data_IF_021115057189
#
_entry.id   IF_021115057189
#
_cell.length_a   1.000
_cell.length_b   1.000
_cell.length_c   1.000
_cell.angle_alpha   90.00
_cell.angle_beta   90.00
_cell.angle_gamma   90.00
#
_symmetry.space_group_name_H-M   'P 1'
#
loop_
_entity.id
_entity.type
_entity.pdbx_description
1 polymer ?
#
# COMPACT_ATOMS: atom_id res chain seq x y z
N UNK A 1 3.42 -1.35 20.39
CA UNK A 1 1.75 -1.22 19.63
C UNK A 1 1.78 -1.74 18.38
N UNK A 2 0.79 -2.57 18.20
CA UNK A 2 0.57 -2.94 16.69
C UNK A 2 0.04 -1.97 15.49
N UNK A 3 0.29 -1.37 14.45
CA UNK A 3 0.21 -0.76 13.41
C UNK A 3 -1.12 -1.77 12.97
N UNK A 4 -1.89 -0.88 12.23
CA UNK A 4 -3.12 -1.20 11.58
C UNK A 4 -3.36 0.33 10.56
N UNK A 5 -3.24 0.38 9.58
CA UNK A 5 -3.11 1.13 8.41
C UNK A 5 -3.59 1.12 7.35
N UNK A 6 -4.30 1.52 6.64
CA UNK A 6 -5.20 1.07 4.98
C UNK A 6 -5.42 2.11 4.36
N UNK A 7 -5.11 2.49 3.69
CA UNK A 7 -5.40 3.28 2.40
C UNK A 7 -4.69 3.76 1.43
N UNK A 8 -4.63 4.35 0.64
CA UNK A 8 -4.12 4.90 -0.69
C UNK A 8 -2.86 6.44 -0.28
N UNK A 9 -1.81 6.51 -0.84
CA UNK A 9 -1.08 7.34 -0.33
C UNK A 9 -0.94 8.03 -2.56
N UNK A 10 -1.02 9.30 -2.97
CA UNK A 10 -0.67 9.33 -3.88
C UNK A 10 0.43 10.74 -4.09
N UNK A 11 1.55 10.42 -5.02
CA UNK A 11 2.63 11.44 -4.96
C UNK A 11 2.30 12.86 -5.37
N UNK A 12 0.73 13.48 -5.39
CA UNK A 12 0.27 14.43 -5.71
C UNK A 12 -0.89 15.42 -4.86
N UNK A 13 -1.10 16.49 -5.01
CA UNK A 13 -2.66 17.13 -4.25
C UNK A 13 -3.02 17.29 -6.08
N UNK A 14 -4.32 17.07 -6.09
CA UNK A 14 -5.21 17.49 -6.90
C UNK A 14 -5.16 19.17 -7.63
N UNK A 15 -4.64 18.90 -9.24
CA UNK A 15 -4.16 20.09 -9.29
C UNK A 15 -5.29 21.25 -9.48
N UNK A 16 -6.53 20.45 -9.45
CA UNK A 16 -7.70 21.96 -10.21
C UNK A 16 -8.77 21.71 -9.49
N UNK A 17 -8.94 23.03 -8.89
CA UNK A 17 -9.46 23.81 -8.32
C UNK A 17 -10.94 24.23 -9.16
N UNK A 18 -10.97 23.92 -10.39
CA UNK A 18 -12.11 24.08 -11.26
C UNK A 18 -12.77 23.19 -11.93
N UNK A 19 -12.73 21.65 -11.38
CA UNK A 19 -13.74 20.70 -11.54
C UNK A 19 -15.00 20.99 -10.50
N UNK A 20 -16.23 21.36 -11.60
CA UNK A 20 -17.45 20.99 -10.93
C UNK A 20 -17.37 20.15 -9.72
N UNK A 21 -17.50 20.11 -8.87
CA UNK A 21 -18.06 19.24 -8.15
C UNK A 21 -19.13 19.42 -7.73
N UNK A 22 -19.89 18.41 -7.70
CA UNK A 22 -21.58 18.39 -7.99
C UNK A 22 -22.43 18.93 -6.20
N UNK A 23 -22.10 20.06 -5.88
CA UNK A 23 -22.87 21.11 -4.81
C UNK A 23 -23.71 20.81 -4.42
N UNK A 24 -24.57 20.26 -5.27
CA UNK A 24 -25.72 19.70 -4.43
C UNK A 24 -25.74 18.00 -3.81
N UNK A 25 -24.26 17.27 -4.06
CA UNK A 25 -24.21 16.45 -3.40
C UNK A 25 -23.39 16.69 -1.57
N UNK A 26 -24.08 16.97 -0.86
CA UNK A 26 -23.98 17.60 0.28
C UNK A 26 -22.83 16.05 1.28
N UNK A 27 -21.74 16.42 0.92
CA UNK A 27 -21.11 15.28 1.65
C UNK A 27 -20.79 15.88 3.54
N UNK A 28 -21.18 15.44 4.02
CA UNK A 28 -21.37 15.12 5.59
C UNK A 28 -19.83 15.38 6.15
N UNK A 29 -19.04 16.10 6.12
CA UNK A 29 -17.90 16.22 6.43
C UNK A 29 -16.95 17.27 7.65
N UNK A 30 -16.17 16.84 8.19
CA UNK A 30 -16.05 17.26 9.84
C UNK A 30 -14.25 17.51 9.21
N UNK A 31 -13.75 18.90 9.68
CA UNK A 31 -12.19 18.45 9.78
C UNK A 31 -12.09 18.02 11.09
N UNK A 32 -10.85 17.29 11.32
CA UNK A 32 -10.77 16.69 12.55
C UNK A 32 -9.60 15.70 12.98
N UNK A 33 -8.66 15.57 14.00
CA UNK A 33 -7.70 14.26 13.88
C UNK A 33 -8.40 13.02 13.79
N UNK A 34 -7.85 11.91 13.25
CA UNK A 34 -8.18 10.79 13.32
C UNK A 34 -7.75 9.82 14.56
N UNK A 35 -8.72 8.94 15.26
CA UNK A 35 -8.21 7.93 15.82
C UNK A 35 -7.48 6.50 15.76
N UNK A 36 -7.95 6.21 14.22
CA UNK A 36 -7.39 5.08 13.67
C UNK A 36 -6.77 5.43 12.24
N UNK A 37 -5.25 4.60 11.90
CA UNK A 37 -5.09 4.84 10.59
C UNK A 37 -5.83 4.04 9.66
N UNK A 38 -6.51 3.11 10.50
CA UNK A 38 -7.67 2.44 9.13
C UNK A 38 -9.20 2.62 9.53
N UNK A 39 -9.46 3.61 9.51
CA UNK A 39 -11.14 4.11 9.67
C UNK A 39 -12.17 3.72 8.68
N UNK A 40 -13.02 3.17 9.59
CA UNK A 40 -14.38 2.96 8.81
C UNK A 40 -14.93 3.94 7.43
N UNK A 41 -14.97 5.13 7.88
CA UNK A 41 -15.49 6.40 6.96
C UNK A 41 -14.22 6.71 6.28
N UNK A 42 -14.44 7.12 4.96
CA UNK A 42 -13.52 8.12 4.23
C UNK A 42 -12.42 9.12 4.79
N UNK A 43 -11.20 9.37 5.16
CA UNK A 43 -10.16 10.32 5.83
C UNK A 43 -9.39 10.61 5.31
N UNK A 44 -9.44 12.19 4.69
CA UNK A 44 -8.45 12.28 3.67
C UNK A 44 -7.27 13.60 4.14
N UNK A 45 -6.25 13.49 3.72
CA UNK A 45 -5.44 14.84 4.25
C UNK A 45 -4.41 14.68 3.02
N UNK A 46 -3.70 15.76 3.11
CA UNK A 46 -2.77 16.65 2.54
C UNK A 46 -1.39 16.72 3.00
N UNK A 47 -0.34 16.19 2.73
CA UNK A 47 0.54 16.24 3.70
C UNK A 47 2.05 16.57 2.39
N UNK A 48 2.99 17.02 2.50
CA UNK A 48 4.22 17.43 1.41
C UNK A 48 4.02 16.93 0.09
N UNK A 49 3.11 17.47 -0.39
CA UNK A 49 2.20 17.48 -1.41
C UNK A 49 2.09 16.19 -2.07
N UNK A 50 1.71 15.39 -1.22
CA UNK A 50 0.67 13.95 -1.05
C UNK A 50 -0.36 14.05 -1.11
N UNK A 51 -1.41 13.16 -1.58
CA UNK A 51 -2.87 13.26 -1.12
C UNK A 51 -2.73 11.97 -0.09
N UNK A 52 -3.32 11.77 1.04
CA UNK A 52 -3.44 10.51 1.86
C UNK A 52 -4.84 10.12 2.09
N UNK A 53 -4.98 9.17 1.51
CA UNK A 53 -6.27 8.73 1.64
C UNK A 53 -6.36 7.24 2.66
N UNK A 54 -7.14 7.44 4.03
CA UNK A 54 -7.01 6.04 4.71
C UNK A 54 -9.13 6.02 4.55
N UNK A 55 -9.02 4.55 4.55
CA UNK A 55 -10.09 3.57 4.62
C UNK A 55 -9.96 2.45 5.15
N UNK A 56 -10.83 1.71 6.00
CA UNK A 56 -10.68 0.47 5.95
C UNK A 56 -11.08 -0.05 4.71
N UNK A 57 -10.46 -1.92 4.59
CA UNK A 57 -10.52 -2.89 3.62
C UNK A 57 -10.59 -1.90 2.01
N UNK A 58 -10.20 -0.75 1.80
CA UNK A 58 -9.82 -0.68 0.48
C UNK A 58 -9.05 -1.52 -0.11
N UNK A 59 -8.20 -2.13 -0.07
CA UNK A 59 -6.76 -2.81 -0.44
C UNK A 59 -7.62 -3.77 -0.77
N UNK A 60 -8.25 -4.75 0.03
CA UNK A 60 -8.53 -6.26 -0.26
C UNK A 60 -10.44 -5.71 -1.00
N UNK A 61 -10.86 -5.20 -1.16
CA UNK A 61 -11.72 -4.37 -1.98
C UNK A 61 -11.88 -4.14 -3.00
N UNK A 62 -10.30 -4.20 -3.37
CA UNK A 62 -10.08 -3.17 -5.01
C UNK A 62 -8.40 -3.35 -5.34
N UNK A 63 -7.87 -4.54 -5.20
CA UNK A 63 -6.31 -5.12 -5.23
C UNK A 63 -6.54 -6.50 -5.63
N UNK A 64 -6.15 -6.45 -6.81
CA UNK A 64 -5.57 -8.29 -7.52
C UNK A 64 -4.68 -8.27 -8.23
N UNK A 65 -4.44 -9.35 -8.80
CA UNK A 65 -3.45 -9.75 -9.36
C UNK A 65 -3.18 -9.31 -10.73
N UNK A 66 -3.99 -8.90 -11.46
CA UNK A 66 -4.16 -8.58 -13.30
C UNK A 66 -3.70 -7.66 -13.08
N UNK A 67 -2.82 -7.27 -14.53
CA UNK A 67 -2.56 -6.18 -15.13
C UNK A 67 -2.96 -4.72 -15.36
N UNK A 68 -4.26 -5.45 -15.81
CA UNK A 68 -5.31 -4.09 -15.59
C UNK A 68 -5.77 -3.09 -14.31
N UNK A 69 -6.08 -2.33 -14.47
CA UNK A 69 -6.61 -1.31 -13.63
C UNK A 69 -8.13 -1.49 -12.76
N UNK A 70 -7.82 -1.80 -11.75
CA UNK A 70 -9.69 -1.55 -11.16
C UNK A 70 -10.23 -1.13 -11.40
N UNK A 71 -11.58 -0.75 -10.76
CA UNK A 71 -12.46 0.05 -11.12
C UNK A 71 -12.11 1.33 -10.37
N UNK A 72 -11.30 0.94 -9.06
CA UNK A 72 -11.34 2.02 -8.03
C UNK A 72 -9.45 2.71 -8.26
N UNK A 73 -9.03 1.79 -9.17
CA UNK A 73 -7.44 2.46 -9.30
C UNK A 73 -7.50 3.26 -10.62
N UNK A 74 -8.72 2.81 -11.41
CA UNK A 74 -9.26 3.85 -12.95
C UNK A 74 -9.67 4.96 -12.02
N UNK A 75 -10.44 5.33 -11.43
CA UNK A 75 -10.79 6.09 -10.43
C UNK A 75 -9.99 7.56 -10.46
N UNK A 76 -8.78 6.68 -9.37
CA UNK A 76 -7.81 7.52 -9.02
C UNK A 76 -6.54 8.15 -10.32
N UNK A 77 -6.88 6.81 -11.33
CA UNK A 77 -5.63 7.46 -12.40
C UNK A 77 -6.41 8.58 -13.31
N UNK A 78 -7.74 8.56 -13.19
CA UNK A 78 -8.89 9.74 -13.99
C UNK A 78 -8.20 11.01 -13.61
N UNK A 79 -7.43 10.89 -11.57
CA UNK A 79 -8.03 12.04 -11.25
C UNK A 79 -6.32 12.48 -11.30
N UNK A 80 -5.62 11.72 -11.30
CA UNK A 80 -3.99 11.94 -11.28
C UNK A 80 -3.13 10.83 -12.50
N UNK A 81 -3.03 11.20 -13.45
CA UNK A 81 -2.76 10.79 -14.87
C UNK A 81 -1.91 9.98 -15.16
N UNK A 82 -0.65 11.30 -14.72
CA UNK A 82 0.87 10.86 -14.84
C UNK A 82 1.55 11.15 -13.28
N UNK A 83 1.18 10.47 -12.52
CA UNK A 83 1.24 10.28 -10.81
C UNK A 83 1.38 8.68 -10.50
N UNK A 84 2.63 8.89 -9.11
CA UNK A 84 2.15 7.44 -9.16
C UNK A 84 2.09 7.37 -7.21
N UNK A 85 1.05 6.24 -7.38
CA UNK A 85 0.09 6.23 -5.92
C UNK A 85 0.26 4.36 -5.88
N UNK A 86 0.32 4.42 -4.33
CA UNK A 86 0.16 3.09 -3.99
C UNK A 86 -1.60 3.15 -2.75
N UNK A 87 -1.72 1.57 -3.59
CA UNK A 87 -3.11 1.23 -2.58
C UNK A 87 -1.99 -0.07 -1.42
N UNK A 88 -2.42 0.42 -0.05
CA UNK A 88 -1.80 -0.15 1.17
C UNK A 88 -2.26 -1.11 2.11
N UNK A 89 -1.92 -1.91 2.71
CA UNK A 89 -2.54 -2.41 3.64
C UNK A 89 -1.54 -2.98 4.55
N UNK A 90 -1.25 -2.86 6.34
CA UNK A 90 -0.15 -3.25 7.03
C UNK A 90 -1.49 -3.56 8.48
N UNK A 91 -1.35 -4.66 8.54
CA UNK A 91 -1.70 -5.10 9.58
C UNK A 91 -0.91 -6.06 10.56
N UNK A 92 -0.17 -5.37 12.23
CA UNK A 92 0.82 -6.39 12.54
C UNK A 92 -0.04 -7.93 13.40
N UNK A 93 -1.04 -7.13 14.23
CA UNK A 93 -1.81 -8.48 14.54
C UNK A 93 -2.35 -9.67 14.21
N UNK A 94 -2.07 -9.73 12.73
CA UNK A 94 -3.07 -10.75 12.13
C UNK A 94 -1.63 -11.18 10.90
N UNK A 95 -0.73 -10.22 11.14
CA UNK A 95 0.09 -10.46 9.65
C UNK A 95 -0.62 -10.64 8.57
N UNK A 96 -0.65 -9.40 8.10
CA UNK A 96 -1.20 -9.01 7.13
C UNK A 96 -1.04 -7.59 6.48
N UNK A 97 0.12 -7.79 4.96
CA UNK A 97 0.23 -7.03 4.93
C UNK A 97 0.45 -7.39 2.84
N UNK A 98 0.45 -6.03 2.61
CA UNK A 98 0.07 -5.87 0.72
C UNK A 98 0.55 -4.23 0.77
N UNK A 99 0.80 -4.50 -0.73
CA UNK A 99 0.49 -3.13 -1.61
C UNK A 99 0.50 -3.16 -2.87
N UNK A 100 -0.51 -2.18 -3.40
CA UNK A 100 -0.37 -2.43 -5.04
C UNK A 100 0.35 -0.57 -5.37
N UNK A 101 1.29 -0.95 -6.57
CA UNK A 101 1.66 0.67 -7.21
C UNK A 101 1.65 0.76 -8.52
N UNK A 102 0.94 1.65 -9.19
CA UNK A 102 0.32 2.28 -10.26
C UNK A 102 1.42 3.14 -10.63
N UNK A 103 2.23 3.11 -11.55
CA UNK A 103 3.10 4.12 -11.95
C UNK A 103 2.22 4.68 -13.10
N UNK A 104 2.27 6.04 -13.31
CA UNK A 104 1.57 6.76 -14.41
C UNK A 104 0.72 6.05 -15.65
N UNK A 105 -0.38 5.55 -14.23
CA UNK A 105 -1.25 4.93 -14.79
C UNK A 105 -1.47 3.65 -15.44
N UNK A 106 0.06 3.09 -15.14
CA UNK A 106 -0.01 1.38 -15.39
C UNK A 106 0.04 0.88 -14.26
N UNK A 107 -0.17 -0.73 -13.59
CA UNK A 107 0.09 -1.21 -12.62
C UNK A 107 1.02 -2.32 -12.46
N UNK A 108 2.15 -2.03 -11.93
CA UNK A 108 3.12 -1.99 -12.42
C UNK A 108 4.31 -3.58 -10.82
N UNK A 109 3.29 -3.30 -9.81
CA UNK A 109 3.59 -4.16 -8.84
C UNK A 109 2.72 -4.03 -7.75
N UNK A 110 1.92 -5.43 -7.64
CA UNK A 110 1.21 -5.79 -6.60
C UNK A 110 1.65 -7.43 -5.75
N UNK A 111 1.68 -6.66 -4.53
CA UNK A 111 1.92 -8.21 -3.28
C UNK A 111 1.15 -7.60 -2.42
N UNK A 112 1.02 -9.19 -1.99
CA UNK A 112 -0.22 -8.97 -0.79
C UNK A 112 0.12 -10.50 0.25
N UNK A 113 0.17 -10.32 1.43
CA UNK A 113 0.94 -11.40 2.24
C UNK A 113 -0.25 -11.66 3.02
N UNK A 114 -0.84 -12.91 4.00
CA UNK A 114 -1.47 -13.18 4.79
C UNK A 114 -0.83 -14.48 5.71
N UNK A 115 -0.45 -14.10 6.80
CA UNK A 115 -0.13 -15.33 7.74
C UNK A 115 1.29 -16.32 7.48
N UNK A 116 2.27 -15.86 6.60
CA UNK A 116 3.19 -16.19 6.18
C UNK A 116 2.99 -16.31 4.90
N UNK A 117 2.03 -16.35 4.18
CA UNK A 117 1.64 -17.23 2.80
C UNK A 117 1.06 -15.90 1.89
N UNK A 118 2.27 -15.93 0.31
CA UNK A 118 1.61 -14.89 -0.95
C UNK A 118 0.82 -15.43 -0.77
N UNK A 119 -0.50 -14.57 -1.26
CA UNK A 119 -2.00 -14.44 -1.61
C UNK A 119 -1.67 -13.81 -2.84
N UNK A 120 -0.94 -12.32 -2.88
CA UNK A 120 -1.08 -12.22 -4.47
C UNK A 120 0.09 -11.48 -4.80
N UNK A 121 1.07 -11.90 -6.36
CA UNK A 121 2.22 -11.85 -6.49
C UNK A 121 2.10 -11.51 -8.17
N UNK A 122 1.79 -9.92 -8.27
CA UNK A 122 2.16 -9.81 -9.86
C UNK A 122 3.35 -8.68 -10.00
N UNK A 123 3.44 -8.51 -11.43
CA UNK A 123 4.73 -7.51 -11.73
C UNK A 123 5.95 -7.92 -11.04
N UNK A 124 6.74 -6.55 -11.79
CA UNK A 124 8.45 -6.69 -10.93
C UNK A 124 8.55 -6.56 -9.99
N UNK A 125 9.73 -7.03 -9.21
CA UNK A 125 10.36 -6.68 -8.13
C UNK A 125 10.63 -4.83 -7.89
N UNK A 126 10.17 -4.25 -6.87
CA UNK A 126 10.66 -2.81 -6.77
C UNK A 126 12.69 -2.99 -6.43
N UNK A 127 12.42 -1.76 -6.31
CA UNK A 127 13.90 -1.84 -6.03
C UNK A 127 14.38 -1.87 -4.43
N UNK A 128 13.52 -2.36 -3.34
CA UNK A 128 13.79 -2.60 -2.01
C UNK A 128 13.63 -4.31 -2.37
N UNK A 129 12.92 -5.10 -2.75
CA UNK A 129 12.80 -6.46 -3.14
C UNK A 129 14.05 -6.79 -3.87
N UNK A 130 14.72 -5.96 -4.91
CA UNK A 130 16.03 -6.41 -5.53
C UNK A 130 16.97 -6.51 -4.71
N UNK A 131 17.05 -5.45 -3.59
CA UNK A 131 18.08 -5.11 -2.61
C UNK A 131 18.21 -6.14 -1.55
N UNK A 132 17.15 -6.78 -1.29
CA UNK A 132 16.93 -8.29 -0.31
C UNK A 132 17.41 -9.26 -1.10
N UNK A 133 16.39 -9.53 -2.44
CA UNK A 133 17.06 -10.77 -2.92
C UNK A 133 18.84 -10.74 -3.18
N UNK A 134 19.57 -9.34 -3.27
CA UNK A 134 21.17 -9.47 -3.52
C UNK A 134 21.32 -9.82 -2.35
N UNK A 135 21.08 -9.31 -1.05
CA UNK A 135 21.65 -9.35 0.40
C UNK A 135 21.57 -10.73 0.75
N UNK A 136 20.85 -11.65 0.55
CA UNK A 136 20.37 -12.84 0.88
C UNK A 136 20.82 -13.85 -0.07
N UNK A 137 20.74 -13.70 -1.85
CA UNK A 137 20.96 -14.76 -2.56
C UNK A 137 22.53 -15.01 -2.25
N UNK A 138 23.86 -14.39 -1.58
CA UNK A 138 24.80 -15.03 -1.43
C UNK A 138 24.66 -15.70 0.12
N UNK A 139 23.89 -15.31 0.94
CA UNK A 139 23.51 -16.40 2.31
C UNK A 139 22.87 -17.51 1.92
N UNK A 140 21.97 -17.73 0.92
CA UNK A 140 21.26 -18.91 0.64
C UNK A 140 22.11 -20.17 0.03
N UNK A 141 22.24 -19.08 -1.37
CA UNK A 141 23.10 -20.02 -2.42
C UNK A 141 24.45 -19.92 -2.48
N UNK A 142 25.29 -19.24 -1.63
CA UNK A 142 26.68 -19.02 -1.72
C UNK A 142 27.28 -20.37 -1.81
N UNK A 143 27.05 -21.57 -1.58
CA UNK A 143 27.57 -22.58 -2.00
C UNK A 143 26.90 -23.37 -3.46
N UNK A 144 27.66 -23.60 -4.13
CA UNK A 144 27.52 -24.70 -5.30
C UNK A 144 26.73 -25.49 -5.36
N UNK A 145 26.58 -25.95 -4.34
CA UNK A 145 25.49 -27.41 -4.77
C UNK A 145 24.44 -27.30 -4.30
N UNK A 146 23.90 -25.83 -3.21
CA UNK A 146 22.40 -24.97 -2.94
C UNK A 146 22.47 -24.09 -4.34
N UNK A 147 23.03 -23.64 -5.17
CA UNK A 147 22.84 -22.80 -5.88
C UNK A 147 22.48 -23.66 -7.31
N UNK A 148 23.42 -24.49 -7.54
CA UNK A 148 22.42 -25.93 -8.32
C UNK A 148 21.26 -26.64 -8.50
N UNK A 149 21.22 -26.82 -7.13
CA UNK A 149 19.56 -27.75 -6.43
C UNK A 149 18.58 -26.96 -7.04
N UNK A 150 19.28 -25.45 -6.61
CA UNK A 150 17.86 -24.16 -7.06
C UNK A 150 18.00 -24.02 -8.25
N UNK A 151 18.74 -23.92 -8.94
CA UNK A 151 18.70 -23.82 -10.45
C UNK A 151 18.20 -24.77 -11.12
N UNK A 152 18.34 -26.46 -10.40
CA UNK A 152 17.48 -27.49 -11.52
C UNK A 152 15.98 -27.24 -10.95
N UNK A 153 15.84 -27.13 -9.83
CA UNK A 153 14.31 -26.99 -9.51
C UNK A 153 13.22 -25.98 -10.22
N UNK A 154 13.99 -24.69 -10.55
CA UNK A 154 13.75 -23.36 -11.45
C UNK A 154 14.04 -23.39 -12.40
N UNK A 155 14.30 -24.38 -12.81
CA UNK A 155 14.83 -24.31 -14.72
C UNK A 155 13.79 -23.26 -15.56
N UNK A 156 12.43 -23.82 -15.21
CA UNK A 156 11.37 -23.46 -16.31
C UNK A 156 11.11 -21.98 -15.96
N UNK A 157 11.61 -21.29 -14.59
CA UNK A 157 11.08 -20.15 -14.51
C UNK A 157 11.93 -18.95 -15.12
N UNK A 158 11.22 -18.06 -15.44
CA UNK A 158 11.75 -16.71 -15.81
C UNK A 158 12.82 -16.11 -14.68
N UNK A 159 13.93 -15.38 -14.92
CA UNK A 159 14.83 -14.48 -13.97
C UNK A 159 14.12 -14.20 -12.80
N UNK A 160 13.08 -13.41 -12.96
CA UNK A 160 12.13 -12.75 -12.28
C UNK A 160 11.40 -13.50 -11.44
N UNK A 161 10.37 -14.73 -11.75
CA UNK A 161 10.15 -15.95 -11.42
C UNK A 161 11.41 -16.29 -10.22
N UNK A 162 12.37 -16.50 -10.53
CA UNK A 162 14.03 -16.88 -10.24
C UNK A 162 14.12 -16.37 -8.45
N UNK A 163 13.93 -14.82 -8.93
CA UNK A 163 14.27 -14.02 -8.10
C UNK A 163 13.27 -14.21 -6.72
N UNK A 164 12.05 -14.10 -7.18
CA UNK A 164 10.57 -14.16 -6.55
C UNK A 164 10.97 -15.15 -5.52
N UNK A 165 11.01 -16.59 -6.21
CA UNK A 165 11.31 -18.18 -5.84
C UNK A 165 12.34 -18.13 -4.75
N UNK A 166 13.62 -17.44 -5.07
CA UNK A 166 14.72 -16.90 -3.64
C UNK A 166 13.98 -16.50 -2.44
N UNK A 167 13.29 -15.02 -2.17
CA UNK A 167 12.60 -14.47 -1.36
C UNK A 167 11.72 -15.21 -0.59
N UNK A 168 11.18 -16.50 -1.30
CA UNK A 168 10.00 -17.19 -0.89
C UNK A 168 10.65 -18.73 -0.07
N UNK A 169 12.00 -18.67 -0.91
CA UNK A 169 12.88 -19.66 -0.14
C UNK A 169 13.22 -19.49 1.63
N UNK A 170 13.87 -17.81 1.16
CA UNK A 170 13.65 -17.08 2.32
C UNK A 170 13.33 -16.98 3.80
N UNK A 171 11.86 -17.00 3.29
CA UNK A 171 10.55 -16.87 4.19
C UNK A 171 10.98 -18.09 5.17
N UNK A 172 10.87 -19.16 4.27
CA UNK A 172 10.46 -20.43 4.93
C UNK A 172 11.48 -20.55 5.55
N UNK A 173 12.78 -20.15 5.16
CA UNK A 173 14.03 -20.85 6.49
C UNK A 173 13.88 -20.31 7.11
N UNK A 174 13.57 -18.83 6.98
CA UNK A 174 13.63 -18.38 8.36
C UNK A 174 12.52 -18.68 9.19
N UNK A 175 11.23 -18.88 8.35
CA UNK A 175 10.42 -19.83 9.38
C UNK A 175 10.74 -20.99 10.30
N UNK A 176 11.31 -21.78 9.84
CA UNK A 176 11.58 -23.04 10.41
C UNK A 176 12.54 -22.42 11.49
N UNK A 177 13.81 -21.65 11.00
CA UNK A 177 14.48 -21.36 12.22
C UNK A 177 13.82 -20.92 13.31
N UNK A 178 13.10 -20.09 13.31
CA UNK A 178 12.11 -19.54 14.30
C UNK A 178 11.24 -20.00 14.85
N UNK A 179 10.45 -21.30 14.56
CA UNK A 179 9.48 -22.35 15.29
C UNK A 179 10.55 -23.31 15.85
N UNK A 180 11.77 -23.71 14.98
CA UNK A 180 12.66 -24.59 15.87
C UNK A 180 13.54 -23.75 17.19
N UNK A 181 12.97 -22.30 17.49
CA UNK A 181 13.39 -21.59 18.63
C UNK A 181 12.45 -20.94 19.51
N UNK A 182 11.11 -21.78 19.37
CA UNK A 182 10.05 -21.00 20.02
C UNK A 182 9.46 -19.57 19.32
N UNK A 183 10.39 -18.70 18.78
CA UNK A 183 9.92 -17.62 17.94
C UNK A 183 8.96 -17.70 17.06
N UNK A 184 7.44 -16.83 17.86
CA UNK A 184 6.66 -16.38 16.41
C UNK A 184 7.41 -15.77 15.82
N UNK A 185 8.12 -16.21 14.28
CA UNK A 185 8.20 -15.32 13.15
C UNK A 185 6.84 -14.85 12.40
N UNK A 186 7.16 -13.07 12.48
CA UNK A 186 5.79 -12.96 11.76
C UNK A 186 6.38 -12.03 10.52
N UNK A 187 5.66 -13.10 10.04
CA UNK A 187 6.10 -12.80 7.99
C UNK A 187 5.83 -11.06 7.97
N UNK A 188 5.96 -10.82 6.61
CA UNK A 188 5.76 -9.28 6.33
C UNK A 188 6.46 -8.34 7.02
N UNK A 189 7.97 -8.30 7.90
CA UNK A 189 8.93 -7.55 7.87
C UNK A 189 8.98 -6.54 7.29
N UNK A 190 9.30 -7.33 6.09
CA UNK A 190 9.80 -6.28 4.50
C UNK A 190 8.97 -5.98 4.29
N UNK A 191 7.77 -6.16 4.13
CA UNK A 191 6.29 -5.64 3.41
C UNK A 191 6.09 -4.27 4.10
N UNK A 192 5.80 -5.02 5.20
CA UNK A 192 5.85 -3.31 6.52
C UNK A 192 6.68 -2.69 6.58
N UNK A 193 8.04 -2.85 6.62
CA UNK A 193 9.16 -1.88 6.24
C UNK A 193 9.52 -1.00 5.32
N UNK A 194 8.34 -1.68 4.06
CA UNK A 194 8.07 -1.02 2.82
C UNK A 194 7.41 -0.09 2.84
N UNK A 195 5.97 -0.53 3.26
CA UNK A 195 4.86 0.44 3.53
C UNK A 195 5.24 1.48 4.47
N UNK A 196 6.06 1.00 5.17
CA UNK A 196 6.81 2.53 6.26
C UNK A 196 7.53 3.06 5.62
N UNK A 197 8.35 2.29 4.84
CA UNK A 197 9.30 3.72 4.05
C UNK A 197 8.71 4.31 3.32
N UNK A 198 7.98 3.79 2.24
CA UNK A 198 7.06 4.56 1.60
C UNK A 198 6.29 5.31 2.12
N UNK A 199 5.47 5.58 3.09
CA UNK A 199 5.08 6.45 3.55
C UNK A 199 5.48 7.71 4.63
N UNK A 200 7.07 6.91 5.21
CA UNK A 200 8.16 8.23 5.50
C UNK A 200 8.65 8.94 4.60
N UNK A 201 8.62 8.59 3.25
CA UNK A 201 8.75 9.47 2.21
C UNK A 201 8.54 10.21 1.78
N UNK A 202 7.66 9.66 1.54
CA UNK A 202 6.01 11.09 0.53
C UNK A 202 5.25 11.55 1.77
N UNK A 203 5.61 11.66 2.95
CA UNK A 203 4.61 12.65 4.23
C UNK A 203 6.13 12.91 5.07
N UNK A 204 6.67 12.69 5.41
CA UNK A 204 7.98 12.95 5.82
C UNK A 204 7.63 13.13 7.58
N UNK A 205 7.20 11.81 7.61
CA UNK A 205 6.49 11.64 8.98
C UNK A 205 6.58 9.88 9.10
N UNK A 206 6.64 9.81 10.25
CA UNK A 206 6.31 8.09 10.82
C UNK A 206 4.99 8.07 10.94
N UNK A 207 4.76 6.99 10.90
CA UNK A 207 3.72 5.94 10.54
C UNK A 207 2.43 6.77 11.56
N UNK A 208 2.89 6.64 12.89
CA UNK A 208 2.22 6.78 14.15
C UNK A 208 1.78 8.81 14.07
N UNK A 209 2.87 9.20 13.45
CA UNK A 209 2.37 10.01 13.58
C UNK A 209 1.47 10.89 12.34
N UNK A 210 1.44 10.20 11.85
CA UNK A 210 -0.09 10.84 10.96
C UNK A 210 -1.55 10.75 11.64
N UNK A 211 -1.62 10.34 12.73
CA UNK A 211 -2.49 10.37 13.63
C UNK A 211 -2.92 12.03 14.06
N UNK A 212 -2.10 12.68 14.27
CA UNK A 212 -1.42 14.15 14.63
C UNK A 212 -1.96 15.32 13.05
N UNK A 213 -2.07 14.76 12.09
CA UNK A 213 -2.57 15.34 11.16
C UNK A 213 -4.19 15.80 11.09
N UNK A 214 -4.42 17.03 10.21
CA UNK A 214 -5.56 17.23 10.40
C UNK A 214 -6.35 16.23 9.09
N UNK A 215 -7.47 15.73 9.31
CA UNK A 215 -7.68 14.74 8.05
C UNK A 215 -9.93 15.68 7.68
N UNK A 216 -9.90 15.98 6.57
CA UNK A 216 -11.30 15.80 5.96
C UNK A 216 -11.87 14.38 6.12
N UNK A 217 -13.12 14.11 7.76
CA UNK A 217 -13.48 13.16 7.85
C UNK A 217 -15.00 13.07 7.43
N UNK A 218 -15.31 12.08 5.82
CA UNK A 218 -16.97 11.79 5.85
C UNK A 218 -17.64 11.10 6.54
N UNK A 219 -18.85 11.79 7.73
CA UNK A 219 -19.72 10.87 8.29
C UNK A 219 -20.41 9.95 7.35
N UNK A 220 -19.87 9.24 6.86
CA UNK A 220 -20.62 7.97 6.43
C UNK A 220 -20.52 6.63 6.95
N UNK A 221 -21.34 5.49 6.91
CA UNK A 221 -21.20 4.62 7.78
C UNK A 221 -20.59 3.88 7.00
N UNK A 222 -20.71 3.48 5.47
CA UNK A 222 -19.73 2.89 4.45
C UNK A 222 -19.46 3.49 3.11
N UNK A 223 -18.28 3.22 2.00
CA UNK A 223 -17.74 3.81 1.37
C UNK A 223 -18.09 2.25 0.44
N UNK A 224 -19.03 2.95 -1.07
CA UNK A 224 -19.10 1.81 -1.97
C UNK A 224 -18.60 1.79 -3.06
N UNK A 225 -17.72 1.21 -3.00
CA UNK A 225 -16.51 1.29 -4.44
C UNK A 225 -17.23 0.51 -5.46
N UNK A 226 -18.32 -0.01 -5.61
CA UNK A 226 -18.84 -0.44 -7.19
C UNK A 226 -19.70 0.86 -7.61
N UNK A 227 -20.49 1.88 -6.55
CA UNK A 227 -21.38 3.26 -6.92
C UNK A 227 -20.53 4.84 -6.61
N UNK A 228 -19.45 5.07 -6.10
CA UNK A 228 -19.12 5.80 -5.35
C UNK A 228 -17.54 6.22 -6.24
N UNK A 229 -17.55 7.38 -6.57
CA UNK A 229 -16.06 7.62 -6.94
C UNK A 229 -15.08 8.22 -5.74
N UNK A 230 -13.64 8.03 -5.44
CA UNK A 230 -13.17 8.81 -4.19
C UNK A 230 -12.77 10.46 -5.14
N UNK A 231 -12.91 10.63 -6.30
CA UNK A 231 -12.95 12.07 -6.65
C UNK A 231 -13.18 13.45 -6.10
N UNK A 232 -15.01 13.25 -5.83
CA UNK A 232 -15.65 14.08 -5.53
C UNK A 232 -14.77 14.05 -3.62
N UNK A 233 -14.76 12.83 -3.19
CA UNK A 233 -14.35 13.11 -1.47
C UNK A 233 -12.81 14.23 -1.89
N UNK A 234 -12.05 13.82 -2.28
CA UNK A 234 -10.63 14.44 -2.57
C UNK A 234 -10.98 15.78 -2.89
N UNK A 235 -11.67 16.08 -3.83
CA UNK A 235 -11.78 17.42 -3.83
C UNK A 235 -12.57 18.30 -2.87
N UNK A 236 -13.38 17.75 -2.34
CA UNK A 236 -14.41 18.46 -1.18
C UNK A 236 -13.24 18.54 0.25
N UNK A 237 -12.31 17.37 0.41
CA UNK A 237 -11.34 17.64 1.39
C UNK A 237 -10.27 18.61 1.33
N UNK A 238 -9.68 19.12 0.03
CA UNK A 238 -8.64 19.51 -0.53
C UNK A 238 -9.51 21.10 -0.12
N UNK A 239 -11.15 21.22 -0.72
CA UNK A 239 -11.66 22.66 -0.69
C UNK A 239 -11.57 23.02 0.70
N UNK A 240 -12.10 22.22 2.19
CA UNK A 240 -12.57 22.44 3.18
C UNK A 240 -10.83 22.31 4.18
N UNK A 241 -9.88 22.05 3.58
CA UNK A 241 -8.89 22.42 4.41
C UNK A 241 -7.65 23.19 3.77
N UNK A 242 -8.23 23.90 2.60
CA UNK A 242 -7.46 24.93 2.24
C UNK A 242 -8.11 25.95 3.05
N UNK A 243 -9.37 25.96 3.06
CA UNK A 243 -10.14 27.27 3.42
C UNK A 243 -10.09 27.34 5.07
N UNK A 244 -9.33 26.28 5.85
CA UNK A 244 -8.32 26.10 7.22
C UNK A 244 -7.31 26.83 7.01
N UNK A 245 -6.31 26.69 6.76
CA UNK A 245 -5.10 27.49 6.50
C UNK A 245 -4.48 29.05 6.06
N UNK A 246 -6.10 29.54 5.64
CA UNK A 246 -6.78 30.67 5.72
C UNK A 246 -7.11 31.46 6.36
N UNK A 247 -7.64 30.79 7.60
CA UNK A 247 -8.21 31.58 8.77
C UNK A 247 -7.46 31.37 9.84
#
# INVERSE_FOLDING_TARGET
MSINITGIIIDAIPNDTNQNFDENLEYDCKISKIKSLSPKSVSISFVNECTLILLDKIFIENVDEEDKLTDLENDIVQLFPNNDFWIFVMNDTIDFFGYSLIKKGIKTRTKFLGQGKILLDFGDLIPIENKIYEDYYEIILGDKESENSFNKTNSNLSEIQKKKALLMLKDRLLEKINSENEYPYLSGKIESLYIENILNIATKKEVLDLLDLNFAIFNKAKFNFKNESLKNYILIAQSRLLKQNLQ
#
